data_IF_078727114765
#
_entry.id   IF_078727114765
#
_cell.length_a   1.000
_cell.length_b   1.000
_cell.length_c   1.000
_cell.angle_alpha   90.00
_cell.angle_beta   90.00
_cell.angle_gamma   90.00
#
_symmetry.space_group_name_H-M   'P 1'
#
loop_
_entity.id
_entity.type
_entity.pdbx_description
1 polymer ?
#
# COMPACT_ATOMS: atom_id res chain seq x y z
N UNK A 1 4.47 -7.21 22.35
CA UNK A 1 4.23 -7.10 21.50
C UNK A 1 3.66 -5.81 20.64
N UNK A 2 2.52 -5.39 21.81
CA UNK A 2 1.52 -4.38 21.81
C UNK A 2 2.81 -2.95 21.24
N UNK A 3 3.61 -2.83 21.93
CA UNK A 3 4.45 -1.39 21.62
C UNK A 3 4.98 -0.95 20.32
N UNK A 4 4.55 -2.51 19.72
CA UNK A 4 5.40 -1.74 18.73
C UNK A 4 3.90 -1.69 17.73
N UNK A 5 3.13 -2.53 17.40
CA UNK A 5 1.70 -2.45 16.76
C UNK A 5 1.44 -1.12 17.11
N UNK A 6 1.31 -0.29 18.36
CA UNK A 6 0.62 0.93 18.85
C UNK A 6 1.91 2.04 17.79
N UNK A 7 2.95 1.93 18.01
CA UNK A 7 4.36 2.86 17.46
C UNK A 7 3.65 2.70 15.82
N UNK A 8 3.56 1.27 15.44
CA UNK A 8 3.26 1.38 14.07
C UNK A 8 1.80 2.30 13.58
N UNK A 9 0.92 2.23 14.39
CA UNK A 9 -0.80 2.58 13.76
C UNK A 9 -0.44 4.09 14.67
N UNK A 10 0.21 4.88 15.55
CA UNK A 10 0.49 5.85 15.43
C UNK A 10 1.21 6.49 14.54
N UNK A 11 2.28 6.26 13.74
CA UNK A 11 3.18 6.76 12.77
C UNK A 11 2.29 6.51 11.48
N UNK A 12 1.08 5.96 11.14
CA UNK A 12 0.82 5.96 10.12
C UNK A 12 -0.59 7.03 10.30
N UNK A 13 -1.19 7.31 11.29
CA UNK A 13 -2.05 8.32 11.96
C UNK A 13 -1.54 9.39 11.86
N UNK A 14 -0.18 9.56 12.13
CA UNK A 14 0.82 10.92 12.27
C UNK A 14 0.66 11.32 10.96
N UNK A 15 1.31 9.94 10.02
CA UNK A 15 1.44 10.42 8.17
C UNK A 15 0.13 10.99 7.46
N UNK A 16 -0.93 10.87 8.23
CA UNK A 16 -2.29 10.80 7.27
C UNK A 16 -3.10 12.37 7.66
N UNK A 17 -2.28 12.64 9.33
CA UNK A 17 -2.45 14.08 9.81
C UNK A 17 -1.28 14.80 8.90
N UNK A 18 -0.60 14.40 9.16
CA UNK A 18 0.60 15.51 8.14
C UNK A 18 0.39 15.65 7.05
N UNK A 19 -0.15 14.51 6.06
CA UNK A 19 -0.68 14.66 4.49
C UNK A 19 -2.00 15.65 4.28
N UNK A 20 -2.43 15.39 4.83
CA UNK A 20 -3.74 15.95 5.68
C UNK A 20 -3.97 17.85 4.61
N UNK A 21 -2.68 18.20 5.31
CA UNK A 21 -2.58 19.59 4.68
C UNK A 21 -2.47 20.43 3.22
N UNK A 22 -1.39 19.40 2.84
CA UNK A 22 -0.90 19.53 1.37
C UNK A 22 -2.06 18.71 0.57
N UNK A 23 -2.87 17.86 1.20
CA UNK A 23 -4.33 16.85 0.64
C UNK A 23 -5.04 18.21 0.41
N UNK A 24 -5.69 19.12 1.26
CA UNK A 24 -6.80 20.15 1.30
C UNK A 24 -6.39 21.50 0.44
N UNK A 25 -4.71 21.49 0.14
CA UNK A 25 -4.45 22.49 -0.75
C UNK A 25 -4.86 22.46 -2.32
N UNK A 26 -5.02 21.31 -2.91
CA UNK A 26 -5.52 20.61 -4.07
C UNK A 26 -6.64 21.08 -4.70
N UNK A 27 -6.53 21.51 -5.78
CA UNK A 27 -7.64 22.47 -6.39
C UNK A 27 -9.01 21.47 -6.38
N UNK A 28 -10.41 21.59 -5.80
CA UNK A 28 -11.61 21.04 -6.01
C UNK A 28 -12.31 20.73 -7.18
N UNK A 29 -12.88 19.36 -7.49
CA UNK A 29 -13.78 19.20 -8.47
C UNK A 29 -14.68 20.52 -9.50
N UNK A 30 -14.98 21.02 -8.70
CA UNK A 30 -15.61 22.54 -8.82
C UNK A 30 -14.59 23.58 -9.53
N UNK A 31 -13.44 23.48 -9.47
CA UNK A 31 -12.79 24.50 -10.11
C UNK A 31 -11.48 23.90 -11.34
N UNK A 32 -11.90 22.59 -11.34
CA UNK A 32 -11.13 22.05 -12.68
C UNK A 32 -12.19 21.34 -13.48
N UNK A 33 -12.72 21.10 -14.30
CA UNK A 33 -13.68 20.21 -15.00
C UNK A 33 -13.91 19.32 -15.24
N UNK A 34 -13.26 18.56 -14.14
CA UNK A 34 -13.15 16.93 -14.31
C UNK A 34 -14.68 16.40 -13.53
N UNK A 35 -14.88 14.98 -13.41
CA UNK A 35 -16.03 14.75 -12.58
C UNK A 35 -14.70 14.05 -11.66
N UNK A 36 -14.02 14.03 -11.50
CA UNK A 36 -12.99 13.95 -10.00
C UNK A 36 -11.71 14.69 -9.67
N UNK A 37 -11.95 15.63 -9.13
CA UNK A 37 -10.66 16.60 -8.63
C UNK A 37 -9.75 15.59 -8.29
N UNK A 38 -8.32 16.22 -8.46
CA UNK A 38 -7.10 16.22 -8.13
C UNK A 38 -7.04 15.72 -6.26
N UNK A 39 -7.84 16.31 -5.64
CA UNK A 39 -8.36 16.16 -4.64
C UNK A 39 -8.62 15.35 -3.07
N UNK A 40 -9.73 14.85 -4.22
CA UNK A 40 -10.75 13.19 -4.30
C UNK A 40 -9.50 12.46 -3.88
N UNK A 41 -8.71 11.76 -4.75
CA UNK A 41 -8.11 10.54 -4.34
C UNK A 41 -7.25 10.46 -3.25
N UNK A 42 -6.49 11.50 -2.81
CA UNK A 42 -5.54 11.56 -1.66
C UNK A 42 -6.16 11.46 -0.76
N UNK A 43 -7.28 12.45 -0.63
CA UNK A 43 -8.01 12.55 0.48
C UNK A 43 -8.83 11.56 1.10
N UNK A 44 -9.42 10.73 -0.19
CA UNK A 44 -9.75 8.97 0.09
C UNK A 44 -8.86 8.06 0.89
N UNK A 45 -7.86 8.27 0.48
CA UNK A 45 -6.38 7.47 1.07
C UNK A 45 -6.18 8.02 2.66
N UNK A 46 -6.15 9.36 2.49
CA UNK A 46 -5.85 9.49 4.04
C UNK A 46 -7.30 9.48 5.12
N UNK A 47 -8.56 9.33 4.59
CA UNK A 47 -9.60 8.75 5.28
C UNK A 47 -9.38 6.87 5.22
N UNK A 48 -9.49 6.86 4.47
CA UNK A 48 -8.99 5.14 5.24
C UNK A 48 -7.27 5.19 5.72
N UNK A 49 -6.58 5.35 5.94
CA UNK A 49 -5.43 5.56 6.90
C UNK A 49 -5.83 6.02 8.23
N UNK A 50 -6.36 6.81 8.12
CA UNK A 50 -6.95 7.76 9.65
C UNK A 50 -7.96 6.42 10.09
N UNK A 51 -8.94 5.81 9.44
CA UNK A 51 -9.49 4.79 9.75
C UNK A 51 -9.34 3.65 10.32
N UNK A 52 -8.03 3.39 9.45
CA UNK A 52 -7.68 1.60 9.81
C UNK A 52 -7.01 2.37 11.00
N UNK A 53 -5.83 2.90 10.86
CA UNK A 53 -5.18 3.62 11.73
C UNK A 53 -5.63 3.46 13.38
N UNK A 54 -6.75 4.20 13.30
CA UNK A 54 -7.57 4.50 14.41
C UNK A 54 -8.26 3.18 14.95
N UNK A 55 -9.02 2.50 14.16
CA UNK A 55 -9.40 1.25 14.49
C UNK A 55 -8.17 0.48 15.03
N UNK A 56 -6.79 0.08 14.64
CA UNK A 56 -5.68 -0.24 14.98
C UNK A 56 -5.16 -0.28 16.78
N UNK A 57 -5.43 1.11 16.95
CA UNK A 57 -5.38 1.96 18.25
C UNK A 57 -5.98 1.44 19.38
N UNK A 58 -7.52 1.56 18.64
CA UNK A 58 -8.78 1.30 19.83
C UNK A 58 -8.78 -0.38 19.97
N UNK A 59 -8.95 -0.85 18.74
CA UNK A 59 -8.08 -2.61 19.34
C UNK A 59 -7.08 -2.23 20.73
N UNK A 60 -5.70 -2.32 19.63
CA UNK A 60 -5.51 -2.55 20.81
C UNK A 60 -4.95 -1.80 22.43
N UNK A 61 -5.65 -0.73 22.24
CA UNK A 61 -5.78 -0.30 24.10
C UNK A 61 -7.42 -1.28 24.89
N UNK A 62 -8.26 -1.45 23.62
CA UNK A 62 -8.88 -2.06 24.48
C UNK A 62 -8.44 -3.65 24.95
N UNK A 63 -7.67 -3.78 24.39
CA UNK A 63 -7.10 -5.03 24.51
C UNK A 63 -6.20 -4.99 25.57
N UNK A 64 -5.35 -4.02 25.49
CA UNK A 64 -4.26 -3.63 26.85
C UNK A 64 -5.71 -3.42 28.19
N UNK A 65 -6.53 -2.78 28.11
CA UNK A 65 -7.64 -2.58 29.22
C UNK A 65 -8.56 -4.24 29.44
N UNK A 66 -8.44 -4.79 28.49
CA UNK A 66 -9.03 -6.34 28.69
C UNK A 66 -8.14 -7.01 29.67
N UNK A 67 -6.59 -6.79 29.53
CA UNK A 67 -5.82 -7.99 30.26
C UNK A 67 -4.98 -7.62 31.51
N UNK A 68 -6.01 -7.15 32.13
CA UNK A 68 -5.96 -7.76 33.63
C UNK A 68 -6.98 -8.69 34.16
N UNK A 69 -7.75 -9.60 33.50
CA UNK A 69 -8.27 -10.61 33.98
C UNK A 69 -8.11 -11.82 33.15
N UNK A 70 -7.08 -12.17 32.70
CA UNK A 70 -7.02 -13.52 31.80
C UNK A 70 -5.57 -14.03 31.74
N UNK A 71 -4.82 -13.28 32.63
CA UNK A 71 -3.26 -13.92 32.71
C UNK A 71 -2.75 -13.98 34.16
N UNK A 72 -3.42 -14.91 34.96
CA UNK A 72 -2.58 -15.31 35.83
C UNK A 72 -2.52 -16.98 36.33
N UNK A 73 -2.90 -17.91 35.24
CA UNK A 73 -2.95 -19.21 35.34
C UNK A 73 -2.43 -20.30 34.09
N UNK A 74 -1.21 -19.72 33.91
CA UNK A 74 -0.16 -20.62 33.00
C UNK A 74 0.87 -20.11 32.61
N UNK A 75 1.94 -21.10 32.82
CA UNK A 75 3.48 -20.80 33.12
C UNK A 75 4.31 -20.08 33.75
N UNK A 76 4.04 -20.58 35.14
CA UNK A 76 5.76 -20.30 36.24
C UNK A 76 6.12 -21.81 35.58
N UNK A 77 7.21 -22.51 34.66
CA UNK A 77 7.45 -23.38 34.67
C UNK A 77 8.68 -23.56 33.91
N UNK A 78 10.02 -22.91 33.62
CA UNK A 78 11.02 -23.29 32.77
C UNK A 78 11.86 -22.15 32.06
N UNK A 79 12.78 -21.68 33.19
CA UNK A 79 14.12 -21.03 32.65
C UNK A 79 15.26 -22.01 32.94
N UNK A 80 16.43 -21.67 32.18
CA UNK A 80 17.00 -20.94 31.41
C UNK A 80 18.25 -21.73 30.07
N UNK A 81 18.46 -21.55 28.70
CA UNK A 81 20.04 -21.82 28.20
C UNK A 81 20.28 -21.32 27.51
N UNK A 82 21.66 -20.97 27.01
CA UNK A 82 22.22 -19.78 26.53
C UNK A 82 22.48 -20.28 25.15
N UNK A 83 22.84 -19.10 24.29
CA UNK A 83 23.61 -18.71 23.16
C UNK A 83 23.91 -19.95 21.69
N UNK A 84 24.46 -19.45 20.96
CA UNK A 84 23.72 -18.62 19.71
C UNK A 84 23.50 -18.81 18.19
N UNK A 85 23.65 -18.55 17.83
CA UNK A 85 23.77 -17.85 16.16
C UNK A 85 23.01 -18.73 15.30
N UNK A 86 22.28 -17.74 14.12
CA UNK A 86 21.73 -17.03 12.93
C UNK A 86 20.87 -18.38 12.21
N UNK A 87 19.73 -17.81 12.18
CA UNK A 87 19.82 -18.03 10.71
C UNK A 87 18.35 -17.17 10.72
N UNK A 88 18.97 -16.08 9.55
CA UNK A 88 18.72 -15.23 8.94
C UNK A 88 18.32 -15.66 7.49
N UNK A 89 16.28 -15.49 7.96
CA UNK A 89 15.52 -16.32 6.80
C UNK A 89 15.23 -15.15 5.74
N UNK A 90 16.12 -14.18 5.42
CA UNK A 90 16.10 -13.17 4.35
C UNK A 90 16.64 -13.66 2.85
N UNK A 91 16.50 -14.54 2.73
CA UNK A 91 16.44 -15.27 1.69
C UNK A 91 15.32 -15.82 0.68
N UNK A 92 15.48 -15.09 -0.95
CA UNK A 92 14.50 -15.25 -1.79
C UNK A 92 13.30 -14.29 -1.79
N UNK A 93 12.70 -13.51 -0.57
CA UNK A 93 11.71 -13.19 -0.36
C UNK A 93 12.53 -11.35 -0.69
N UNK A 94 13.50 -11.16 -0.31
CA UNK A 94 13.94 -9.91 0.07
C UNK A 94 14.74 -9.40 -1.72
N UNK A 95 14.99 -10.03 -2.26
CA UNK A 95 15.25 -9.86 -3.53
C UNK A 95 13.96 -9.97 -4.60
N UNK A 96 12.77 -9.87 -4.16
CA UNK A 96 11.62 -9.58 -5.16
C UNK A 96 11.31 -8.28 -4.35
N UNK A 97 11.51 -7.92 -3.50
CA UNK A 97 10.70 -6.35 -3.13
C UNK A 97 11.72 -5.46 -3.71
N UNK A 98 13.38 -5.97 -3.59
CA UNK A 98 14.41 -5.05 -5.06
C UNK A 98 13.88 -4.69 -6.17
N UNK A 99 13.59 -6.23 -6.71
CA UNK A 99 12.57 -6.20 -8.18
C UNK A 99 11.96 -5.30 -8.35
N UNK A 100 10.72 -5.30 -7.38
CA UNK A 100 9.57 -4.41 -7.50
C UNK A 100 9.97 -3.29 -7.40
N UNK A 101 10.75 -2.61 -6.31
CA UNK A 101 11.41 -1.17 -6.41
C UNK A 101 11.78 -0.75 -7.67
N UNK A 102 12.92 -1.20 -8.32
CA UNK A 102 13.71 -1.09 -9.98
C UNK A 102 12.39 -0.96 -10.91
N UNK A 103 11.57 -1.65 -10.62
CA UNK A 103 10.29 -1.70 -11.66
C UNK A 103 9.82 -0.61 -11.82
N UNK A 104 9.37 -0.35 -10.49
CA UNK A 104 9.14 1.27 -10.04
C UNK A 104 9.75 2.17 -10.59
N UNK A 105 10.62 2.22 -10.57
CA UNK A 105 11.55 3.14 -10.86
C UNK A 105 11.62 3.46 -12.45
N UNK A 106 12.04 2.18 -12.80
CA UNK A 106 11.92 2.32 -14.05
C UNK A 106 10.66 2.63 -14.80
N UNK A 107 9.74 2.08 -14.28
CA UNK A 107 8.25 2.51 -14.82
C UNK A 107 8.00 4.32 -15.01
N UNK A 108 8.57 4.53 -13.23
CA UNK A 108 8.30 5.88 -13.69
C UNK A 108 9.34 6.91 -14.35
N UNK A 109 10.34 6.58 -14.88
CA UNK A 109 10.96 6.88 -15.84
C UNK A 109 10.78 6.35 -17.58
N UNK A 110 9.82 5.43 -17.92
CA UNK A 110 8.94 5.12 -18.55
C UNK A 110 7.99 5.86 -19.16
N UNK A 111 7.25 6.49 -18.47
CA UNK A 111 6.19 7.34 -18.66
C UNK A 111 6.53 8.42 -19.14
N UNK A 112 7.65 9.41 -18.96
CA UNK A 112 8.47 10.05 -19.47
C UNK A 112 8.60 10.02 -21.03
N UNK A 113 8.81 8.69 -21.63
CA UNK A 113 9.58 8.91 -22.46
C UNK A 113 8.46 8.17 -23.69
N UNK A 114 7.46 7.08 -22.94
CA UNK A 114 6.66 6.41 -24.30
C UNK A 114 5.26 6.79 -23.79
N UNK A 115 4.95 7.89 -22.80
CA UNK A 115 3.87 7.85 -22.11
C UNK A 115 3.19 6.92 -21.41
N UNK A 116 2.16 7.42 -20.89
CA UNK A 116 1.52 7.08 -19.77
C UNK A 116 0.90 5.66 -19.79
N UNK A 117 -0.01 5.24 -21.08
CA UNK A 117 -0.76 4.25 -21.84
C UNK A 117 0.29 2.75 -21.97
N UNK A 118 1.86 3.40 -22.35
CA UNK A 118 2.22 2.20 -22.93
C UNK A 118 3.32 1.71 -21.67
N UNK A 119 3.59 3.07 -21.29
CA UNK A 119 4.38 2.48 -19.85
C UNK A 119 4.15 1.52 -18.71
N UNK A 120 2.40 1.94 -18.58
CA UNK A 120 1.82 0.79 -17.92
C UNK A 120 1.01 -0.64 -17.95
N UNK A 121 1.21 -0.20 -19.47
CA UNK A 121 0.93 -2.14 -20.15
C UNK A 121 2.58 -2.71 -19.95
N UNK A 122 3.74 -1.96 -19.97
CA UNK A 122 4.83 -2.73 -19.61
C UNK A 122 4.94 -2.81 -17.99
N UNK A 123 4.62 -2.09 -16.99
CA UNK A 123 4.81 -2.36 -15.76
C UNK A 123 3.60 -3.28 -15.32
N UNK A 124 2.85 -3.76 -15.52
CA UNK A 124 1.40 -4.60 -15.33
C UNK A 124 2.30 -5.66 -15.87
N UNK A 125 2.45 -6.03 -17.18
CA UNK A 125 3.06 -7.10 -17.21
C UNK A 125 4.67 -7.49 -16.50
N UNK A 126 5.31 -6.60 -16.51
CA UNK A 126 6.39 -7.37 -15.68
C UNK A 126 6.52 -7.36 -14.44
N UNK A 127 4.93 -6.84 -13.19
CA UNK A 127 4.82 -7.21 -12.39
C UNK A 127 4.07 -8.69 -11.98
N UNK A 128 3.03 -8.24 -13.23
CA UNK A 128 2.59 -9.87 -13.26
C UNK A 128 3.10 -11.05 -13.22
N UNK A 129 4.17 -11.23 -14.17
CA UNK A 129 5.29 -12.11 -14.42
C UNK A 129 6.47 -11.98 -12.80
N UNK A 130 6.30 -11.11 -12.25
CA UNK A 130 7.41 -10.81 -11.20
C UNK A 130 6.30 -11.59 -10.20
N UNK A 131 5.29 -11.36 -9.76
CA UNK A 131 4.15 -12.14 -8.69
C UNK A 131 3.78 -13.33 -9.16
N UNK A 132 4.74 -13.85 -10.58
CA UNK A 132 4.77 -15.42 -11.09
C UNK A 132 2.98 -15.99 -11.10
N UNK A 133 2.45 -15.05 -11.88
CA UNK A 133 1.04 -15.54 -12.72
C UNK A 133 1.57 -16.77 -13.99
N UNK A 134 1.21 -17.78 -13.92
CA UNK A 134 1.84 -19.36 -14.92
C UNK A 134 1.48 -19.05 -15.76
N UNK A 135 -0.28 -18.62 -16.34
CA UNK A 135 -1.17 -18.93 -17.73
C UNK A 135 -0.96 -17.20 -18.37
N UNK A 136 -0.08 -17.27 -19.35
CA UNK A 136 -0.30 -16.47 -20.45
C UNK A 136 -1.87 -15.81 -20.43
N UNK A 137 -3.03 -16.59 -20.76
CA UNK A 137 -4.33 -16.16 -20.74
C UNK A 137 -4.34 -15.32 -20.00
N UNK A 138 -4.40 -15.44 -18.06
CA UNK A 138 -4.32 -14.85 -17.63
C UNK A 138 -4.00 -13.31 -17.44
N UNK A 139 -2.46 -13.12 -17.41
CA UNK A 139 -1.56 -11.81 -18.18
C UNK A 139 -2.80 -11.13 -19.07
N UNK A 140 -3.08 -11.87 -20.00
CA UNK A 140 -3.54 -11.32 -21.18
C UNK A 140 -4.73 -10.68 -20.43
N UNK A 141 -5.52 -11.34 -20.16
CA UNK A 141 -6.99 -10.71 -19.50
C UNK A 141 -6.55 -9.27 -18.39
N UNK A 142 -5.61 -9.54 -17.44
CA UNK A 142 -5.76 -8.92 -16.40
C UNK A 142 -5.03 -7.07 -17.37
N UNK A 143 -3.96 -7.32 -18.36
CA UNK A 143 -3.74 -6.66 -19.39
C UNK A 143 -4.97 -5.55 -19.76
N UNK A 144 -5.67 -6.83 -20.94
CA UNK A 144 -6.85 -6.00 -21.21
C UNK A 144 -7.91 -5.31 -20.10
N UNK A 145 -8.29 -5.91 -19.27
CA UNK A 145 -8.94 -5.44 -18.33
C UNK A 145 -8.31 -4.17 -17.81
N UNK A 146 -6.96 -4.05 -17.22
CA UNK A 146 -6.46 -3.19 -16.69
C UNK A 146 -6.39 -1.35 -18.04
N UNK A 147 -6.20 -2.13 -19.24
CA UNK A 147 -5.86 -0.94 -19.96
C UNK A 147 -7.55 -0.37 -20.12
N UNK A 148 -8.32 -1.13 -20.23
CA UNK A 148 -9.40 -0.75 -20.26
C UNK A 148 -10.06 0.30 -19.28
N UNK A 149 -9.32 -0.22 -17.93
CA UNK A 149 -9.76 0.73 -16.70
C UNK A 149 -9.12 2.03 -16.99
N UNK A 150 -7.90 1.98 -17.34
CA UNK A 150 -7.03 3.26 -17.19
C UNK A 150 -7.64 4.05 -18.30
N UNK A 151 -8.01 3.54 -19.71
CA UNK A 151 -8.74 4.62 -20.37
C UNK A 151 -10.18 5.10 -20.13
N UNK A 152 -11.09 4.40 -19.77
CA UNK A 152 -12.11 4.56 -19.00
C UNK A 152 -11.89 5.47 -17.76
N UNK A 153 -11.35 5.66 -16.85
CA UNK A 153 -10.73 6.33 -15.70
C UNK A 153 -10.56 7.58 -16.39
N UNK A 154 -9.43 7.62 -17.04
CA UNK A 154 -8.39 8.81 -17.42
C UNK A 154 -9.33 9.17 -19.14
N UNK A 155 -9.54 8.67 -19.38
CA UNK A 155 -10.22 9.29 -20.80
C UNK A 155 -11.31 9.94 -20.61
N UNK A 156 -12.40 8.76 -20.06
CA UNK A 156 -13.59 9.02 -19.94
C UNK A 156 -14.14 10.06 -18.34
N UNK A 157 -13.34 9.58 -17.57
CA UNK A 157 -13.50 10.16 -16.04
C UNK A 157 -12.94 11.39 -15.75
N UNK A 158 -11.30 11.25 -16.32
CA UNK A 158 -10.65 12.13 -16.06
C UNK A 158 -10.32 13.37 -17.00
N UNK A 159 -11.14 13.12 -18.72
CA UNK A 159 -10.27 14.01 -19.84
C UNK A 159 -9.30 14.14 -20.48
N UNK A 160 -7.97 13.40 -19.57
CA UNK A 160 -7.00 13.63 -20.00
C UNK A 160 -6.22 12.79 -21.57
N UNK A 161 -5.69 13.18 -22.28
CA UNK A 161 -5.43 12.53 -23.24
C UNK A 161 -4.13 11.80 -22.98
N UNK A 162 -4.63 10.18 -22.83
CA UNK A 162 -3.27 8.87 -22.78
C UNK A 162 -1.78 8.94 -23.33
#
# INVERSE_FOLDING_TARGET
MHARISLFALAVVLLALISLVPTLQFPSSAEVSTFIGPRVWPLALIIALLGLGGALLLITWRDARRGTTYDDESEALSQPQSAPVTTQRFTLASTRHWWLIATTLIYTWLISEVGFLFASIAFTLVCTLLLGARSWRTILITLVVATLLMQGVFVMLLGIPL
#
